data_IF_060696025237
#
_entry.id   IF_060696025237
#
_cell.length_a   1.000
_cell.length_b   1.000
_cell.length_c   1.000
_cell.angle_alpha   90.00
_cell.angle_beta   90.00
_cell.angle_gamma   90.00
#
_symmetry.space_group_name_H-M   'P 1'
#
loop_
_entity.id
_entity.type
_entity.pdbx_description
1 polymer ?
#
# COMPACT_ATOMS: atom_id res chain seq x y z
N UNK A 1 -3.51 16.77 11.20
CA UNK A 1 -3.65 16.42 10.20
C UNK A 1 -3.79 14.55 10.00
N UNK A 2 -4.86 13.83 9.29
CA UNK A 2 -5.21 12.59 9.91
C UNK A 2 -4.29 12.04 8.75
N UNK A 3 -3.51 10.67 8.82
CA UNK A 3 -2.47 9.65 8.33
C UNK A 3 -3.25 8.47 7.39
N UNK A 4 -2.96 8.53 6.29
CA UNK A 4 -3.75 7.85 5.33
C UNK A 4 -3.78 6.52 5.75
N UNK A 5 -4.23 5.26 5.68
CA UNK A 5 -3.98 3.64 5.87
C UNK A 5 -2.80 3.47 5.12
N UNK A 6 -2.78 4.28 3.94
CA UNK A 6 -1.09 4.00 3.45
C UNK A 6 0.27 4.78 3.83
N UNK A 7 0.25 6.04 4.55
CA UNK A 7 1.10 6.21 5.11
C UNK A 7 1.51 5.68 6.47
N UNK A 8 0.47 4.78 7.25
CA UNK A 8 0.53 4.29 8.27
C UNK A 8 1.14 3.04 7.64
N UNK A 9 0.79 2.44 7.06
CA UNK A 9 1.57 1.42 5.83
C UNK A 9 3.23 1.50 6.33
N UNK A 10 3.20 2.37 5.20
CA UNK A 10 5.03 2.97 5.00
C UNK A 10 5.51 3.09 6.31
N UNK A 11 5.14 3.97 7.05
CA UNK A 11 5.63 4.45 8.55
C UNK A 11 6.12 3.03 9.32
N UNK A 12 4.85 1.97 9.69
CA UNK A 12 5.11 1.05 9.64
C UNK A 12 6.48 0.16 9.71
N UNK A 13 6.69 -0.50 7.81
CA UNK A 13 7.40 -0.86 7.12
C UNK A 13 8.55 -0.02 7.49
N UNK A 14 9.03 1.24 7.54
CA UNK A 14 10.20 1.82 7.43
C UNK A 14 10.73 2.06 9.12
N UNK A 15 9.68 1.99 9.99
CA UNK A 15 10.60 1.50 11.67
C UNK A 15 10.80 0.61 11.93
N UNK A 16 10.04 -0.36 11.44
CA UNK A 16 10.27 -2.16 11.61
C UNK A 16 11.73 -2.41 11.08
N UNK A 17 11.44 -2.00 9.78
CA UNK A 17 12.87 -2.72 8.79
C UNK A 17 14.02 -2.12 8.75
N UNK A 18 13.75 -0.31 8.81
CA UNK A 18 14.80 0.41 8.43
C UNK A 18 14.59 0.58 6.69
N UNK A 19 14.12 -0.10 5.96
CA UNK A 19 14.11 -0.19 4.75
C UNK A 19 13.19 0.80 3.97
N UNK A 20 13.42 1.57 2.86
CA UNK A 20 13.11 2.28 1.88
C UNK A 20 12.18 2.17 1.44
N UNK A 21 10.78 2.68 1.48
CA UNK A 21 9.00 2.29 1.32
C UNK A 21 8.84 3.44 0.05
N UNK A 22 8.65 2.11 -0.95
CA UNK A 22 7.75 2.65 -2.76
C UNK A 22 6.03 2.51 -2.64
N UNK A 23 5.44 3.08 -3.03
CA UNK A 23 4.27 3.23 -3.08
C UNK A 23 4.27 3.46 -4.81
N UNK A 24 4.26 1.84 -5.35
CA UNK A 24 4.40 2.25 -6.72
C UNK A 24 3.57 0.28 -7.59
N UNK A 25 3.38 0.53 -8.57
CA UNK A 25 2.94 -1.30 -9.42
C UNK A 25 4.48 -1.15 -9.71
N UNK A 26 4.65 -2.42 -9.36
CA UNK A 26 5.70 -3.51 -10.18
C UNK A 26 6.17 -2.94 -11.56
N UNK A 27 5.49 -2.60 -12.39
CA UNK A 27 5.60 -1.90 -13.73
C UNK A 27 6.59 -0.58 -13.59
N UNK A 28 5.92 0.44 -12.54
CA UNK A 28 6.68 1.53 -12.52
C UNK A 28 7.99 1.55 -12.01
N UNK A 29 8.08 0.34 -11.13
CA UNK A 29 9.71 0.23 -10.30
C UNK A 29 10.69 -0.41 -11.78
N UNK A 30 10.39 -1.09 -12.30
CA UNK A 30 11.01 -1.54 -13.53
C UNK A 30 12.00 0.05 -14.33
N UNK A 31 10.71 0.99 -14.07
CA UNK A 31 11.41 2.32 -15.35
C UNK A 31 12.00 2.99 -13.90
N UNK A 32 11.70 2.89 -12.52
CA UNK A 32 12.59 3.50 -12.02
C UNK A 32 13.68 3.57 -11.11
N UNK A 33 13.95 1.75 -11.58
CA UNK A 33 15.20 1.36 -10.61
C UNK A 33 16.64 1.92 -10.32
N UNK A 34 17.01 3.19 -11.91
CA UNK A 34 18.06 4.00 -11.61
C UNK A 34 17.50 5.31 -10.47
N UNK A 35 17.12 5.08 -9.86
CA UNK A 35 16.57 6.17 -8.48
C UNK A 35 15.89 5.65 -7.61
N UNK A 36 15.89 4.05 -7.37
CA UNK A 36 15.79 3.18 -6.04
C UNK A 36 16.71 2.93 -5.44
N UNK A 37 16.69 2.97 -4.17
CA UNK A 37 17.47 2.43 -3.30
C UNK A 37 17.52 1.10 -2.83
N UNK A 38 17.94 -0.20 -2.93
CA UNK A 38 17.97 -1.70 -3.03
C UNK A 38 18.72 -1.58 -1.56
N UNK A 39 18.54 -2.47 -0.46
CA UNK A 39 17.06 -3.28 -0.35
C UNK A 39 15.34 -2.08 -0.59
N UNK A 40 14.57 -2.56 -0.27
CA UNK A 40 13.59 -1.42 -0.34
C UNK A 40 12.32 -2.15 0.04
N UNK A 41 11.33 -1.75 0.42
CA UNK A 41 9.90 -2.25 0.39
C UNK A 41 9.00 -1.55 -0.49
N UNK A 42 8.22 -2.44 -0.98
CA UNK A 42 6.95 -1.57 -2.18
C UNK A 42 5.55 -2.14 -1.66
N UNK A 43 4.70 -1.56 -1.86
CA UNK A 43 3.16 -1.66 -1.69
C UNK A 43 2.57 -2.05 -2.76
N UNK A 44 1.85 -2.76 -3.04
CA UNK A 44 1.05 -3.57 -4.20
C UNK A 44 0.23 -3.81 -3.29
N UNK A 45 -1.62 -2.95 -3.81
CA UNK A 45 -2.85 -3.25 -3.45
C UNK A 45 -3.89 -3.80 -3.95
N UNK A 46 -3.66 -4.69 -3.73
CA UNK A 46 -4.97 -5.98 -4.26
C UNK A 46 -6.50 -5.89 -4.28
N UNK A 47 -6.67 -5.18 -3.26
CA UNK A 47 -8.26 -4.91 -3.51
C UNK A 47 -8.15 -3.76 -2.66
N UNK A 48 -8.69 -2.62 -3.00
CA UNK A 48 -9.10 -1.32 -2.24
C UNK A 48 -10.58 -1.64 -1.11
N UNK A 49 -10.41 -1.32 -0.39
CA UNK A 49 -10.79 -2.19 1.12
C UNK A 49 -12.52 -2.26 1.28
N UNK A 50 -13.27 -2.91 1.80
CA UNK A 50 -14.18 -2.44 2.76
C UNK A 50 -14.22 -1.65 3.28
N UNK A 51 -14.89 -0.50 3.33
CA UNK A 51 -15.79 0.38 4.81
C UNK A 51 -16.28 0.08 5.85
N UNK A 52 -15.91 -0.46 6.99
CA UNK A 52 -16.67 -0.60 8.01
C UNK A 52 -17.42 0.37 8.61
N UNK A 53 -18.25 0.37 8.32
CA UNK A 53 -19.45 1.52 9.10
C UNK A 53 -20.41 0.79 10.22
N UNK A 54 -19.30 1.09 11.60
CA UNK A 54 -20.23 0.85 12.62
C UNK A 54 -20.56 1.64 13.49
N UNK A 55 -21.39 1.96 13.77
CA UNK A 55 -22.14 3.26 14.97
C UNK A 55 -21.01 4.75 15.04
N UNK A 56 -21.51 4.57 13.35
CA UNK A 56 -20.51 5.86 12.82
C UNK A 56 -19.28 6.04 12.61
N UNK A 57 -18.71 5.31 12.53
CA UNK A 57 -17.17 5.22 12.97
C UNK A 57 -17.19 4.25 11.20
N UNK A 58 -16.29 4.91 10.41
CA UNK A 58 -15.86 4.53 9.14
C UNK A 58 -14.15 3.97 9.33
N UNK A 59 -14.00 2.80 9.39
CA UNK A 59 -12.90 1.69 9.41
C UNK A 59 -12.43 1.29 7.84
N UNK A 60 -10.98 1.62 7.75
CA UNK A 60 -10.55 1.26 6.38
C UNK A 60 -9.97 -0.21 6.53
N UNK A 61 -10.51 -1.19 5.32
CA UNK A 61 -9.87 -2.31 5.17
C UNK A 61 -8.90 -2.67 4.27
N UNK A 62 -7.63 -3.13 4.14
CA UNK A 62 -7.40 -3.28 2.27
C UNK A 62 -6.46 -4.82 2.79
N UNK A 63 -6.79 -4.91 1.42
CA UNK A 63 -6.09 -6.13 0.95
C UNK A 63 -4.90 -6.07 0.23
N UNK A 64 -3.73 -5.93 0.54
CA UNK A 64 -1.92 -5.28 0.16
C UNK A 64 -1.29 -6.39 0.14
N UNK A 65 -0.40 -6.72 -1.02
CA UNK A 65 1.09 -7.13 -1.20
C UNK A 65 2.28 -6.40 -0.54
N UNK A 66 3.01 -6.49 0.03
CA UNK A 66 4.11 -5.73 0.50
C UNK A 66 5.55 -6.37 -0.17
N UNK A 67 5.94 -5.69 -1.18
CA UNK A 67 7.46 -7.06 -1.34
C UNK A 67 8.12 -6.47 -1.01
N UNK A 68 9.17 -7.16 -0.08
CA UNK A 68 10.88 -6.83 0.44
C UNK A 68 11.96 -7.36 -1.38
N UNK A 69 12.16 -6.23 -1.69
CA UNK A 69 12.79 -6.40 -2.89
C UNK A 69 14.44 -5.84 -2.56
N UNK A 70 15.09 -6.67 -3.34
CA UNK A 70 16.69 -6.59 -3.57
C UNK A 70 17.20 -6.76 -4.91
N UNK A 71 18.27 -6.30 -5.25
CA UNK A 71 18.63 -6.27 -7.17
C UNK A 71 19.58 -7.44 -6.86
N UNK A 72 19.12 -8.39 -7.85
CA UNK A 72 19.33 -9.33 -8.10
C UNK A 72 20.54 -8.93 -9.22
N UNK A 73 21.70 -9.24 -8.35
CA UNK A 73 23.19 -9.19 -9.23
C UNK A 73 22.99 -10.55 -10.73
N UNK A 74 22.80 -10.18 -12.02
CA UNK A 74 22.75 -11.11 -12.66
C UNK A 74 24.25 -11.31 -12.69
N UNK A 75 25.00 -11.64 -11.99
CA UNK A 75 25.97 -12.05 -11.46
C UNK A 75 26.24 -13.62 -11.71
N UNK A 76 26.35 -14.79 -12.22
CA UNK A 76 26.08 -15.99 -12.42
C UNK A 76 26.58 -16.92 -11.17
N UNK A 77 26.40 -16.38 -10.09
CA UNK A 77 26.92 -17.44 -8.82
C UNK A 77 25.46 -18.63 -8.17
N UNK A 78 24.41 -17.87 -9.08
CA UNK A 78 23.60 -19.21 -9.09
C UNK A 78 22.06 -18.66 -8.22
N UNK A 79 21.53 -19.90 -8.28
CA UNK A 79 20.01 -19.96 -7.63
C UNK A 79 20.24 -19.60 -5.84
N UNK A 80 21.88 -20.24 -5.25
CA UNK A 80 22.00 -20.45 -3.95
C UNK A 80 22.02 -18.80 -3.05
N UNK A 81 22.68 -17.66 -4.29
CA UNK A 81 22.70 -16.39 -3.28
C UNK A 81 21.64 -15.57 -3.89
N UNK A 82 21.13 -15.72 -4.61
CA UNK A 82 19.88 -15.08 -4.72
C UNK A 82 18.44 -15.40 -3.31
N UNK A 83 18.61 -16.82 -3.09
CA UNK A 83 18.05 -17.76 -1.55
C UNK A 83 18.54 -17.11 -0.43
N UNK A 84 19.72 -16.75 -0.66
CA UNK A 84 19.99 -16.09 1.08
C UNK A 84 19.50 -14.61 0.95
N UNK A 85 19.74 -13.67 -0.46
CA UNK A 85 19.15 -12.66 0.20
C UNK A 85 17.18 -12.67 0.31
N UNK A 86 16.81 -13.51 -0.66
CA UNK A 86 15.30 -13.43 -0.44
C UNK A 86 15.59 -13.90 1.21
N UNK A 87 15.71 -14.93 2.07
CA UNK A 87 15.65 -15.32 3.35
C UNK A 87 16.20 -14.18 3.97
N UNK A 88 17.31 -12.97 3.83
CA UNK A 88 17.46 -12.26 4.77
C UNK A 88 16.22 -11.12 4.79
N UNK A 89 15.41 -10.95 3.41
CA UNK A 89 14.32 -10.07 2.74
C UNK A 89 13.06 -10.80 3.75
N UNK A 90 13.00 -11.98 3.77
CA UNK A 90 11.86 -12.86 4.81
C UNK A 90 12.19 -12.36 6.13
N UNK A 91 13.23 -12.10 6.34
CA UNK A 91 13.53 -12.05 8.34
C UNK A 91 13.14 -10.47 8.23
N UNK A 92 13.41 -9.70 7.02
CA UNK A 92 12.58 -8.28 7.46
C UNK A 92 11.39 -8.08 7.58
N UNK A 93 10.67 -9.23 6.65
CA UNK A 93 8.79 -9.32 6.57
C UNK A 93 8.36 -9.64 7.85
N UNK A 94 9.28 -10.48 8.32
CA UNK A 94 8.47 -11.19 9.67
C UNK A 94 8.49 -10.44 10.63
N UNK A 95 9.91 -9.31 10.85
CA UNK A 95 10.01 -7.91 11.72
C UNK A 95 9.30 -7.62 11.46
N UNK A 96 8.37 -7.10 10.75
CA UNK A 96 7.47 -6.39 10.24
C UNK A 96 6.31 -6.66 10.59
N UNK A 97 5.74 -8.17 10.12
CA UNK A 97 4.46 -8.14 10.40
C UNK A 97 4.59 -8.64 12.28
N UNK A 98 5.63 -8.76 12.96
CA UNK A 98 5.44 -8.97 14.39
C UNK A 98 5.56 -7.49 15.06
N UNK A 99 5.87 -6.29 14.39
CA UNK A 99 5.56 -5.34 14.83
C UNK A 99 4.15 -4.25 14.45
N UNK A 100 3.13 -5.24 13.28
CA UNK A 100 2.24 -4.92 12.96
C UNK A 100 1.09 -5.48 14.56
N UNK A 101 1.73 -6.55 14.66
CA UNK A 101 0.73 -7.22 15.61
C UNK A 101 0.35 -6.45 16.81
N UNK A 102 1.72 -5.63 17.12
CA UNK A 102 1.77 -4.64 18.42
C UNK A 102 1.37 -3.45 17.96
N UNK A 103 1.12 -2.89 16.62
CA UNK A 103 0.44 -1.82 16.42
C UNK A 103 -0.55 -1.48 17.31
N UNK A 104 -0.72 0.29 17.21
CA UNK A 104 -1.46 0.57 17.56
C UNK A 104 -2.94 1.54 16.57
N UNK A 105 -1.95 1.03 15.33
CA UNK A 105 -3.17 2.04 14.40
C UNK A 105 -3.63 1.19 13.60
N UNK A 106 -2.43 0.01 12.74
CA UNK A 106 -3.06 -0.77 12.08
C UNK A 106 -3.43 -2.10 12.71
N UNK A 107 -4.23 -3.21 12.38
CA UNK A 107 -4.66 -4.40 12.99
C UNK A 107 -4.43 -5.23 11.52
N UNK A 108 -3.43 -6.14 11.93
CA UNK A 108 -3.41 -7.58 10.87
C UNK A 108 -4.59 -8.29 10.96
N UNK A 109 -5.11 -8.10 9.99
CA UNK A 109 -7.06 -9.18 10.04
C UNK A 109 -6.09 -10.37 9.70
N UNK A 110 -5.56 -10.80 8.33
CA UNK A 110 -5.27 -12.20 8.05
C UNK A 110 -3.66 -12.39 7.40
N UNK A 111 -3.33 -13.20 7.17
CA UNK A 111 -1.75 -13.03 6.72
C UNK A 111 -2.35 -14.31 5.55
N UNK A 112 -2.70 -13.86 4.19
CA UNK A 112 -3.21 -14.70 2.95
C UNK A 112 -2.02 -15.59 2.74
N UNK A 113 -0.93 -15.17 1.87
CA UNK A 113 -0.18 -16.01 1.38
C UNK A 113 1.56 -15.46 1.34
N UNK A 114 2.37 -16.06 1.60
CA UNK A 114 3.84 -15.84 0.92
C UNK A 114 4.20 -16.22 -0.27
N UNK A 115 5.24 -14.84 -1.12
CA UNK A 115 5.71 -15.48 -2.43
C UNK A 115 6.89 -14.87 -2.30
N UNK A 116 7.59 -15.73 -3.27
CA UNK A 116 9.34 -15.54 -3.92
C UNK A 116 9.39 -15.23 -5.18
N UNK A 117 9.54 -13.88 -5.35
CA UNK A 117 10.09 -13.74 -6.57
C UNK A 117 11.37 -13.32 -7.56
N UNK A 118 11.83 -14.12 -8.50
CA UNK A 118 12.99 -14.62 -8.69
C UNK A 118 13.34 -13.06 -9.79
N UNK A 119 14.52 -13.01 -9.66
CA UNK A 119 14.59 -11.89 -10.90
C UNK A 119 14.52 -12.87 -12.34
N UNK A 120 13.51 -12.23 -13.28
CA UNK A 120 13.93 -12.75 -14.92
C UNK A 120 14.36 -11.72 -15.94
N UNK A 121 14.45 -11.65 -16.67
CA UNK A 121 14.62 -10.67 -17.99
C UNK A 121 14.23 -9.33 -17.70
N UNK A 122 12.95 -9.41 -17.72
CA UNK A 122 11.63 -8.52 -17.71
C UNK A 122 12.35 -7.98 -16.40
N UNK A 123 12.25 -8.27 -15.22
CA UNK A 123 12.93 -7.95 -13.90
C UNK A 123 13.82 -7.85 -12.83
N UNK A 124 14.77 -7.16 -12.95
CA UNK A 124 15.96 -7.06 -12.36
C UNK A 124 15.96 -7.11 -10.80
N UNK A 125 15.21 -7.16 -10.66
CA UNK A 125 15.03 -7.56 -8.85
C UNK A 125 14.42 -8.81 -8.91
N UNK A 126 14.89 -9.37 -7.24
CA UNK A 126 14.43 -10.39 -6.70
C UNK A 126 13.89 -10.01 -5.28
N UNK A 127 12.19 -10.72 -4.91
CA UNK A 127 11.94 -10.38 -4.26
C UNK A 127 10.84 -11.00 -2.86
N UNK A 128 10.86 -10.92 -1.74
CA UNK A 128 10.19 -11.47 -0.79
C UNK A 128 8.84 -10.99 -0.69
N UNK A 129 7.21 -11.45 -1.18
CA UNK A 129 6.18 -10.60 -1.03
C UNK A 129 5.08 -11.21 0.11
N UNK A 130 4.40 -10.52 0.50
CA UNK A 130 3.83 -10.78 2.15
C UNK A 130 2.36 -9.97 1.45
N UNK A 131 1.65 -11.40 1.17
CA UNK A 131 0.01 -10.84 1.25
C UNK A 131 -0.83 -10.78 2.03
N UNK A 132 -0.91 -9.99 2.35
CA UNK A 132 -2.02 -9.04 4.20
C UNK A 132 -2.89 -8.19 3.96
N UNK A 133 -4.19 -8.96 4.75
CA UNK A 133 -5.45 -8.07 5.31
C UNK A 133 -4.76 -7.21 6.00
N UNK A 134 -5.26 -5.94 6.41
CA UNK A 134 -4.65 -4.77 7.02
C UNK A 134 -6.24 -4.05 7.41
N UNK A 135 -6.27 -3.79 8.77
CA UNK A 135 -7.64 -2.61 8.97
C UNK A 135 -6.87 -1.76 10.05
N UNK A 136 -7.72 -0.42 10.19
CA UNK A 136 -7.56 0.62 10.72
C UNK A 136 -8.04 0.37 12.02
N UNK A 137 -7.30 0.49 13.26
CA UNK A 137 -7.69 0.42 14.65
C UNK A 137 -8.66 1.19 14.55
N UNK A 138 -8.12 2.56 14.72
CA UNK A 138 -9.22 3.76 15.00
C UNK A 138 -9.95 4.26 13.91
N UNK A 139 -11.21 4.44 13.28
CA UNK A 139 -11.78 4.67 12.26
C UNK A 139 -12.10 6.12 12.46
N UNK A 140 -12.61 6.67 11.68
CA UNK A 140 -13.11 8.36 11.63
C UNK A 140 -14.87 8.35 11.47
N UNK A 141 -14.67 9.01 12.85
CA UNK A 141 -16.23 9.26 12.90
C UNK A 141 -16.93 10.59 11.71
N UNK A 142 -17.93 9.46 11.70
CA UNK A 142 -18.82 10.69 10.52
C UNK A 142 -18.96 12.20 11.06
N UNK A 143 -18.95 12.35 12.10
CA UNK A 143 -19.05 14.20 12.96
C UNK A 143 -17.80 14.60 12.81
N UNK A 144 -16.74 14.07 12.06
CA UNK A 144 -15.75 14.65 12.31
C UNK A 144 -14.97 15.38 10.94
N UNK A 145 -16.20 15.00 10.09
CA UNK A 145 -16.16 15.23 8.28
C UNK A 145 -16.62 16.60 8.65
N UNK A 146 -16.19 17.95 8.63
CA UNK A 146 -16.96 19.25 8.16
C UNK A 146 -18.14 19.33 7.17
N UNK A 147 -19.04 19.70 7.38
CA UNK A 147 -20.37 19.73 6.80
C UNK A 147 -20.05 20.80 5.25
N UNK A 148 -18.91 21.14 5.14
CA UNK A 148 -18.30 22.18 4.33
C UNK A 148 -18.04 21.39 3.02
N UNK A 149 -18.36 19.90 2.83
CA UNK A 149 -17.47 19.20 1.64
C UNK A 149 -18.70 19.07 0.49
N UNK A 150 -19.59 19.05 1.04
CA UNK A 150 -20.96 19.02 0.25
C UNK A 150 -21.23 20.42 -0.72
N UNK A 151 -20.32 21.08 -1.78
CA UNK A 151 -20.37 22.23 -2.19
C UNK A 151 -21.80 21.76 -3.14
N UNK A 152 -23.18 22.33 -3.16
CA UNK A 152 -24.31 22.13 -3.47
C UNK A 152 -23.28 22.71 -5.51
N UNK A 153 -23.86 21.90 -6.20
CA UNK A 153 -23.61 21.86 -7.77
C UNK A 153 -24.18 23.22 -7.75
N UNK A 154 -23.73 24.13 -8.27
CA UNK A 154 -25.06 25.21 -8.85
C UNK A 154 -25.92 25.02 -9.70
N UNK A 155 -27.56 24.88 -9.23
CA UNK A 155 -28.31 24.99 -10.58
C UNK A 155 -28.32 25.77 -11.46
N UNK A 156 -28.49 24.87 -12.82
CA UNK A 156 -28.32 25.40 -14.01
C UNK A 156 -29.47 26.79 -14.14
N UNK A 157 -29.43 27.70 -14.32
CA UNK A 157 -30.57 28.44 -14.52
C UNK A 157 -30.85 28.14 -15.83
N UNK A 158 -32.43 27.95 -15.47
CA UNK A 158 -33.41 27.64 -16.54
C UNK A 158 -33.26 28.40 -17.60
N UNK A 159 -33.32 28.36 -18.59
CA UNK A 159 -32.99 29.05 -20.15
C UNK A 159 -34.49 29.18 -19.93
N UNK A 160 -35.09 30.26 -19.72
CA UNK A 160 -36.02 31.08 -20.38
C UNK A 160 -36.34 31.16 -21.61
N UNK A 161 -36.67 30.03 -22.64
CA UNK A 161 -37.32 31.02 -23.85
C UNK A 161 -38.30 31.94 -24.22
N UNK A 162 -38.11 33.35 -24.11
CA UNK A 162 -38.88 34.12 -24.44
C UNK A 162 -39.73 33.94 -25.89
N UNK A 163 -40.77 33.50 -26.10
CA UNK A 163 -41.49 33.60 -27.18
C UNK A 163 -42.21 35.04 -27.77
N UNK A 164 -41.16 35.20 -28.25
CA UNK A 164 -41.55 36.62 -29.37
C UNK A 164 -42.56 36.44 -30.42
N UNK A 165 -44.12 36.70 -30.18
CA UNK A 165 -44.46 36.63 -31.42
C UNK A 165 -44.51 38.11 -32.56
N UNK A 166 -44.62 38.24 -33.58
CA UNK A 166 -45.20 39.23 -34.36
C UNK A 166 -44.55 38.73 -36.13
#
# INVERSE_FOLDING_TARGET
MRKSIIQKIKQSVEAATGLTFYYDTPQTLNVRLDRATFPCAMLHILTSGAVDVNNAILKERLTVEVLFATTSRLDFDGVDVEDNELDKLKLKAFQWLLALMRSRELRLVSLNNTNRYYATDDAIYSAYGVNITLEEIQGVTLCDYPAETLEETPEDPAETEGAATT
#
